data_IF_616604135921
#
_entry.id   IF_616604135921
#
_cell.length_a   1.000
_cell.length_b   1.000
_cell.length_c   1.000
_cell.angle_alpha   90.00
_cell.angle_beta   90.00
_cell.angle_gamma   90.00
#
_symmetry.space_group_name_H-M   'P 1'
#
loop_
_entity.id
_entity.type
_entity.pdbx_description
1 polymer ?
#
# COMPACT_ATOMS: atom_id res chain seq x y z
N UNK A 1 -69.25 39.53 -5.57
CA UNK A 1 -69.25 38.62 -5.00
C UNK A 1 -68.29 37.95 -5.25
N UNK A 2 -67.38 38.20 -3.89
CA UNK A 2 -66.03 37.21 -3.21
C UNK A 2 -66.54 35.57 -2.98
N UNK A 3 -66.24 34.71 -3.31
CA UNK A 3 -65.54 33.98 -2.68
C UNK A 3 -63.99 33.62 -2.61
N UNK A 4 -63.02 33.13 -1.81
CA UNK A 4 -61.80 31.60 -2.00
C UNK A 4 -60.85 32.58 -2.15
N UNK A 5 -59.43 32.72 -1.36
CA UNK A 5 -59.43 32.23 -0.39
C UNK A 5 -58.58 31.00 -0.28
N UNK A 6 -56.62 31.74 -0.07
CA UNK A 6 -55.77 30.51 0.36
C UNK A 6 -54.55 31.43 0.47
N UNK A 7 -54.20 31.40 1.41
CA UNK A 7 -52.63 31.67 2.15
C UNK A 7 -51.89 30.81 1.54
N UNK A 8 -50.92 31.12 1.62
CA UNK A 8 -49.27 30.06 1.85
C UNK A 8 -48.75 29.39 0.59
N UNK A 9 -47.76 29.21 0.41
CA UNK A 9 -46.66 29.29 1.43
C UNK A 9 -45.04 29.42 0.59
N UNK A 10 -44.66 30.79 0.52
CA UNK A 10 -43.44 31.00 -0.13
C UNK A 10 -42.44 29.27 0.95
N UNK A 11 -41.96 28.59 -0.42
CA UNK A 11 -40.83 27.45 -0.40
C UNK A 11 -39.81 27.59 -0.53
N UNK A 12 -38.90 28.61 0.26
CA UNK A 12 -37.58 28.70 0.40
C UNK A 12 -36.67 26.91 -0.22
N UNK A 13 -35.84 27.28 -0.68
CA UNK A 13 -35.47 25.92 -0.98
C UNK A 13 -34.27 25.62 0.49
N UNK A 14 -34.68 24.52 0.85
CA UNK A 14 -34.47 24.23 2.46
C UNK A 14 -32.65 24.11 2.40
N UNK A 15 -32.19 25.35 3.08
CA UNK A 15 -30.26 25.12 2.83
C UNK A 15 -29.91 23.53 3.87
N UNK A 16 -28.70 23.36 3.17
CA UNK A 16 -28.44 22.08 3.01
C UNK A 16 -27.65 22.04 4.55
N UNK A 17 -28.40 20.76 5.34
CA UNK A 17 -28.78 20.45 6.58
C UNK A 17 -26.69 20.74 6.71
N UNK A 18 -26.73 21.25 7.95
CA UNK A 18 -25.20 21.24 8.57
C UNK A 18 -24.55 20.20 8.53
N UNK A 19 -25.22 19.11 9.33
CA UNK A 19 -24.47 17.79 8.70
C UNK A 19 -23.79 17.06 7.35
N UNK A 20 -24.40 18.13 6.66
CA UNK A 20 -24.08 17.80 5.26
C UNK A 20 -23.09 18.33 4.91
N UNK A 21 -23.10 19.16 5.17
CA UNK A 21 -21.75 20.46 4.84
C UNK A 21 -20.70 20.09 5.61
N UNK A 22 -20.62 19.76 7.17
CA UNK A 22 -19.96 19.11 7.72
C UNK A 22 -18.91 17.90 6.72
N UNK A 23 -19.87 16.70 5.89
CA UNK A 23 -19.50 15.46 5.73
C UNK A 23 -18.72 16.18 4.39
N UNK A 24 -19.24 16.53 3.74
CA UNK A 24 -18.69 17.43 2.34
C UNK A 24 -17.50 18.18 2.78
N UNK A 25 -17.27 18.88 3.85
CA UNK A 25 -16.23 19.34 4.16
C UNK A 25 -15.04 18.15 4.81
N UNK A 26 -15.48 16.95 5.26
CA UNK A 26 -14.58 16.16 5.91
C UNK A 26 -14.16 15.49 4.34
N UNK A 27 -14.83 14.95 3.29
CA UNK A 27 -14.96 14.37 2.05
C UNK A 27 -13.80 14.85 1.46
N UNK A 28 -13.62 16.54 1.36
CA UNK A 28 -12.70 17.38 1.02
C UNK A 28 -11.57 17.32 1.46
N UNK A 29 -11.47 17.47 3.14
CA UNK A 29 -10.54 17.22 3.81
C UNK A 29 -9.44 16.15 3.45
N UNK A 30 -10.63 15.02 3.46
CA UNK A 30 -9.28 13.87 2.87
C UNK A 30 -9.01 13.86 1.35
N UNK A 31 -9.66 14.13 0.51
CA UNK A 31 -9.30 13.96 -0.85
C UNK A 31 -7.60 15.10 -0.51
N UNK A 32 -7.78 16.34 -0.40
CA UNK A 32 -6.43 17.25 0.12
C UNK A 32 -5.24 16.73 0.77
N UNK A 33 -5.61 16.00 1.81
CA UNK A 33 -5.03 14.97 2.38
C UNK A 33 -4.21 13.91 1.44
N UNK A 34 -4.51 13.21 0.79
CA UNK A 34 -4.45 11.86 -0.13
C UNK A 34 -3.66 13.09 -1.22
N UNK A 35 -3.97 13.89 -1.56
CA UNK A 35 -3.29 14.76 -2.62
C UNK A 35 -1.92 14.84 -1.98
N UNK A 36 -2.27 15.99 -0.48
CA UNK A 36 -0.87 15.95 -0.36
C UNK A 36 -0.11 14.39 -0.02
N UNK A 37 -0.34 13.72 0.35
CA UNK A 37 0.58 12.75 0.52
C UNK A 37 1.25 12.15 -0.98
N UNK A 38 0.12 12.20 -2.22
CA UNK A 38 1.06 12.06 -3.30
C UNK A 38 1.99 13.08 -3.68
N UNK A 39 1.97 14.28 -3.54
CA UNK A 39 2.50 15.64 -3.63
C UNK A 39 4.24 15.59 -2.62
N UNK A 40 3.93 14.84 -1.06
CA UNK A 40 4.71 14.53 -0.69
C UNK A 40 5.92 13.47 -1.34
N UNK A 41 4.98 12.38 -2.11
CA UNK A 41 5.76 11.27 -2.33
C UNK A 41 6.47 11.74 -3.76
N UNK A 42 5.92 12.90 -4.64
CA UNK A 42 6.36 13.40 -5.63
C UNK A 42 7.88 14.22 -5.29
N UNK A 43 7.71 14.85 -4.38
CA UNK A 43 8.84 15.74 -3.51
C UNK A 43 9.97 14.94 -3.22
N UNK A 44 9.51 13.67 -2.38
CA UNK A 44 10.70 12.47 -2.20
C UNK A 44 11.02 12.27 -3.31
N UNK A 45 10.56 11.91 -4.89
CA UNK A 45 11.30 11.67 -5.81
C UNK A 45 11.57 12.75 -6.59
N UNK A 46 11.27 14.18 -6.23
CA UNK A 46 12.43 14.92 -6.75
C UNK A 46 13.45 15.17 -5.90
N UNK A 47 13.53 14.69 -4.51
CA UNK A 47 14.79 15.03 -3.59
C UNK A 47 15.31 13.62 -4.29
N UNK A 48 15.41 12.42 -4.09
CA UNK A 48 15.99 11.60 -4.52
C UNK A 48 16.75 11.85 -6.18
N UNK A 49 16.44 12.28 -6.94
CA UNK A 49 16.44 12.62 -7.93
C UNK A 49 17.72 13.71 -7.67
N UNK A 50 17.65 14.84 -7.21
CA UNK A 50 18.30 15.92 -7.02
C UNK A 50 19.72 15.17 -6.04
N UNK A 51 19.59 14.43 -5.13
CA UNK A 51 20.48 13.74 -4.54
C UNK A 51 21.62 12.81 -5.37
N UNK A 52 21.08 12.16 -6.25
CA UNK A 52 21.25 11.13 -6.78
C UNK A 52 21.68 11.81 -7.60
N UNK A 53 21.83 12.71 -8.51
CA UNK A 53 22.65 13.47 -9.42
C UNK A 53 23.72 14.62 -9.18
N UNK A 54 23.66 14.67 -7.31
CA UNK A 54 25.53 15.07 -6.58
C UNK A 54 25.82 14.68 -6.55
N UNK A 55 25.60 13.09 -6.25
CA UNK A 55 26.60 11.64 -5.97
C UNK A 55 27.38 11.46 -7.34
N UNK A 56 26.79 11.25 -8.35
CA UNK A 56 27.45 11.16 -9.46
C UNK A 56 28.07 12.67 -9.88
N UNK A 57 28.00 13.78 -9.80
CA UNK A 57 29.32 14.83 -9.93
C UNK A 57 30.19 14.88 -9.23
N UNK A 58 30.34 13.79 -8.13
CA UNK A 58 31.09 14.15 -6.61
C UNK A 58 32.55 12.93 -7.06
N UNK A 59 32.65 12.06 -8.26
CA UNK A 59 33.97 11.39 -8.42
C UNK A 59 35.43 11.99 -8.60
N UNK A 60 36.26 12.38 -7.75
CA UNK A 60 37.21 12.46 -8.17
C UNK A 60 38.11 11.54 -8.88
N UNK A 61 38.67 11.35 -9.98
CA UNK A 61 39.32 10.05 -10.81
C UNK A 61 40.74 10.47 -10.39
N UNK A 62 41.29 9.77 -9.33
CA UNK A 62 42.44 9.70 -9.48
C UNK A 62 43.31 8.33 -9.83
N UNK A 63 44.53 8.27 -10.35
CA UNK A 63 45.05 7.33 -11.36
C UNK A 63 46.28 6.50 -10.57
N UNK A 64 46.60 5.61 -11.24
CA UNK A 64 48.05 4.83 -10.93
C UNK A 64 48.25 3.62 -10.00
N UNK A 65 48.52 2.65 -10.60
CA UNK A 65 49.02 1.19 -10.85
C UNK A 65 50.53 1.30 -9.81
N UNK A 66 51.42 0.32 -9.58
CA UNK A 66 50.92 -1.54 -9.82
C UNK A 66 52.36 -2.10 -8.93
N UNK A 67 51.98 -3.81 -8.33
CA UNK A 67 53.00 -4.59 -8.28
C UNK A 67 53.54 -5.10 -7.34
N UNK A 68 53.02 -6.44 -6.82
CA UNK A 68 54.30 -7.59 -6.73
C UNK A 68 54.71 -8.26 -5.45
N UNK A 69 54.26 -9.15 -4.98
CA UNK A 69 55.29 -10.30 -4.39
C UNK A 69 54.96 -10.61 -2.77
N UNK A 70 54.50 -12.38 -2.83
CA UNK A 70 54.94 -13.14 -1.56
C UNK A 70 55.26 -12.42 -0.37
N UNK A 71 54.69 -13.67 0.42
CA UNK A 71 55.11 -13.98 1.82
C UNK A 71 54.52 -14.45 3.09
N UNK A 72 54.50 -15.56 3.00
CA UNK A 72 54.68 -16.30 4.52
C UNK A 72 53.34 -15.89 5.47
N UNK A 73 52.77 -17.23 5.81
CA UNK A 73 51.53 -17.27 7.11
C UNK A 73 53.09 -17.23 8.29
N UNK A 74 52.73 -17.28 9.30
CA UNK A 74 52.94 -18.21 10.71
C UNK A 74 51.57 -18.06 11.88
N UNK A 75 51.10 -18.89 12.22
CA UNK A 75 49.42 -19.42 13.01
C UNK A 75 49.43 -18.86 14.57
N UNK A 76 48.44 -18.31 15.24
CA UNK A 76 47.53 -18.72 16.54
C UNK A 76 48.24 -17.91 17.67
N UNK A 77 47.42 -18.57 18.96
CA UNK A 77 46.53 -18.42 19.29
C UNK A 77 45.95 -17.39 20.27
N UNK A 78 44.81 -17.79 20.95
CA UNK A 78 44.16 -17.27 22.70
C UNK A 78 43.14 -16.69 22.63
N UNK A 79 42.04 -16.84 23.50
CA UNK A 79 40.99 -17.32 24.74
C UNK A 79 40.54 -15.92 24.92
N UNK A 80 40.05 -15.58 25.66
CA UNK A 80 38.73 -15.99 26.51
C UNK A 80 37.71 -15.36 26.28
N UNK A 81 36.82 -16.80 27.14
CA UNK A 81 35.91 -16.39 28.13
C UNK A 81 34.70 -15.46 27.66
N UNK A 82 33.49 -15.49 27.73
CA UNK A 82 32.53 -15.81 28.05
C UNK A 82 30.71 -15.95 27.55
N UNK A 83 30.24 -16.80 27.86
CA UNK A 83 28.55 -16.80 27.70
C UNK A 83 28.49 -15.80 28.56
N UNK A 84 27.40 -15.16 27.18
CA UNK A 84 26.34 -14.45 28.31
C UNK A 84 26.18 -13.63 26.46
N UNK A 85 24.35 -14.41 26.73
CA UNK A 85 23.60 -13.11 26.00
C UNK A 85 23.48 -12.73 24.34
N UNK A 86 22.54 -13.24 23.50
CA UNK A 86 22.53 -12.74 22.20
C UNK A 86 23.05 -11.42 21.71
N UNK A 87 23.58 -11.96 20.77
CA UNK A 87 24.21 -10.64 19.89
C UNK A 87 23.24 -9.49 19.63
N UNK A 88 23.74 -8.25 20.36
CA UNK A 88 22.95 -6.95 20.34
C UNK A 88 23.77 -6.80 18.93
N UNK A 89 22.69 -6.11 18.56
CA UNK A 89 22.96 -5.11 16.77
C UNK A 89 23.71 -5.70 15.92
N UNK A 90 23.46 -6.41 15.00
CA UNK A 90 23.37 -6.86 13.82
C UNK A 90 21.85 -6.11 13.14
N UNK A 91 22.70 -5.23 12.10
CA UNK A 91 20.85 -4.73 11.91
C UNK A 91 20.22 -5.45 10.80
N UNK A 92 18.89 -5.67 11.33
CA UNK A 92 17.87 -6.25 11.05
C UNK A 92 17.09 -6.00 9.74
N UNK A 93 17.66 -6.51 9.26
CA UNK A 93 17.24 -6.09 7.54
C UNK A 93 15.44 -5.94 7.39
N UNK A 94 15.71 -4.87 6.67
CA UNK A 94 14.15 -4.05 6.77
C UNK A 94 13.58 -5.31 6.36
N UNK A 95 13.54 -6.34 5.14
CA UNK A 95 13.05 -7.12 4.92
C UNK A 95 12.68 -8.40 6.07
N UNK A 96 13.39 -8.62 7.08
CA UNK A 96 12.90 -9.36 7.93
C UNK A 96 12.40 -8.72 8.98
N UNK A 97 12.48 -7.57 9.37
CA UNK A 97 11.64 -6.41 10.70
C UNK A 97 10.27 -6.87 9.92
N UNK A 98 10.02 -6.61 8.45
CA UNK A 98 9.07 -6.23 7.76
C UNK A 98 8.28 -8.13 8.39
N UNK A 99 8.49 -8.88 7.90
CA UNK A 99 8.11 -10.07 8.17
C UNK A 99 7.50 -9.86 9.44
N UNK A 100 8.31 -9.65 10.90
CA UNK A 100 8.37 -9.79 11.96
C UNK A 100 6.98 -8.86 12.57
N UNK A 101 6.90 -7.77 11.58
CA UNK A 101 5.54 -6.72 12.18
C UNK A 101 4.44 -7.01 11.00
N UNK A 102 4.54 -8.04 10.19
CA UNK A 102 3.10 -8.59 9.31
C UNK A 102 2.98 -9.86 10.08
N UNK A 103 3.86 -10.05 10.36
CA UNK A 103 3.10 -11.82 11.66
C UNK A 103 2.66 -11.10 13.04
N UNK A 104 2.66 -9.79 13.40
CA UNK A 104 2.68 -9.64 14.70
C UNK A 104 0.91 -9.05 14.76
N UNK A 105 0.67 -8.81 13.39
CA UNK A 105 -0.85 -7.81 13.33
C UNK A 105 -1.47 -8.82 12.76
N UNK A 106 -2.72 -9.05 13.15
CA UNK A 106 -3.94 -10.44 13.28
C UNK A 106 -4.04 -10.03 11.63
N UNK A 107 -4.66 -11.08 10.73
CA UNK A 107 -5.57 -10.60 9.72
C UNK A 107 -7.45 -10.32 10.25
N UNK A 108 -7.68 -10.18 8.92
CA UNK A 108 -8.94 -9.12 9.04
C UNK A 108 -9.83 -10.82 8.58
N UNK A 109 -9.44 -11.71 8.20
CA UNK A 109 -10.02 -13.17 7.48
C UNK A 109 -9.89 -14.16 8.24
N UNK A 110 -10.91 -14.87 8.92
CA UNK A 110 -10.83 -15.45 10.67
C UNK A 110 -10.24 -16.79 10.60
N UNK A 111 -9.90 -17.06 8.89
CA UNK A 111 -9.22 -18.14 8.70
C UNK A 111 -7.44 -17.96 8.44
N UNK A 112 -7.34 -17.13 8.70
CA UNK A 112 -5.78 -16.57 8.39
C UNK A 112 -5.39 -16.12 9.28
N UNK A 113 -4.27 -16.52 9.98
CA UNK A 113 -3.46 -16.05 11.12
C UNK A 113 -3.30 -14.65 11.71
N UNK A 114 -2.25 -14.14 10.75
CA UNK A 114 -1.94 -12.76 10.31
C UNK A 114 -2.04 -12.39 9.19
N UNK A 115 -1.28 -10.79 9.22
CA UNK A 115 -1.32 -10.19 7.56
C UNK A 115 -0.49 -10.53 7.37
N UNK A 116 0.54 -11.56 7.22
CA UNK A 116 1.71 -12.42 6.68
C UNK A 116 0.99 -12.92 5.73
N UNK A 117 0.21 -13.90 6.59
CA UNK A 117 -0.10 -14.83 5.60
C UNK A 117 -1.43 -14.43 4.74
N UNK A 118 -2.21 -13.28 5.05
CA UNK A 118 -3.34 -12.77 4.44
C UNK A 118 -2.38 -12.37 2.95
N UNK A 119 -1.24 -11.54 2.96
CA UNK A 119 -0.64 -10.85 1.72
C UNK A 119 -0.40 -12.12 0.64
N UNK A 120 0.33 -13.51 1.75
CA UNK A 120 0.98 -14.28 0.82
C UNK A 120 -0.43 -14.90 -0.13
N UNK A 121 -1.60 -15.14 1.02
CA UNK A 121 -3.03 -15.59 0.21
C UNK A 121 -3.24 -14.50 -1.01
N UNK A 122 -3.41 -13.47 -0.55
CA UNK A 122 -3.93 -12.32 -1.39
C UNK A 122 -2.73 -12.42 -2.81
N UNK A 123 -1.40 -12.51 -2.58
CA UNK A 123 -0.51 -12.68 -4.03
C UNK A 123 -0.95 -13.85 -4.53
N UNK A 124 -0.98 -15.40 -3.87
CA UNK A 124 -1.53 -16.43 -4.47
C UNK A 124 -2.85 -15.84 -5.50
N UNK A 125 -4.23 -15.36 -4.82
CA UNK A 125 -5.17 -14.94 -5.63
C UNK A 125 -4.49 -13.57 -7.13
N UNK A 126 -4.01 -13.51 -6.36
CA UNK A 126 -3.48 -12.50 -7.53
C UNK A 126 -2.85 -13.49 -9.26
N UNK A 127 -1.89 -14.13 -8.76
CA UNK A 127 -1.61 -14.66 -9.69
C UNK A 127 -2.34 -15.79 -10.16
N UNK A 128 -3.36 -16.30 -9.34
CA UNK A 128 -4.08 -17.27 -9.65
C UNK A 128 -5.55 -16.57 -10.58
N UNK A 129 -5.45 -15.77 -10.95
CA UNK A 129 -7.14 -15.12 -11.20
C UNK A 129 -7.27 -13.89 -12.46
N UNK A 130 -5.06 -13.04 -12.58
CA UNK A 130 -5.56 -12.36 -13.28
C UNK A 130 -3.93 -12.43 -14.22
N UNK A 131 -4.10 -13.17 -15.31
CA UNK A 131 -3.29 -12.96 -16.51
C UNK A 131 -2.54 -12.45 -16.45
N UNK A 132 -1.11 -12.55 -16.90
CA UNK A 132 -0.08 -11.78 -16.49
C UNK A 132 0.27 -10.81 -15.91
N UNK A 133 -0.12 -10.66 -14.91
CA UNK A 133 0.34 -9.96 -13.46
C UNK A 133 2.03 -10.15 -12.84
N UNK A 134 2.08 -8.41 -12.62
CA UNK A 134 3.27 -8.26 -12.16
C UNK A 134 3.43 -7.91 -10.71
N UNK A 135 4.21 -8.17 -10.31
CA UNK A 135 4.74 -7.89 -8.54
C UNK A 135 4.51 -6.35 -8.35
N UNK A 136 4.76 -5.81 -9.45
CA UNK A 136 4.63 -4.29 -9.31
C UNK A 136 2.87 -3.89 -9.33
N UNK A 137 2.42 -4.22 -10.06
CA UNK A 137 1.27 -4.16 -10.55
C UNK A 137 0.19 -5.21 -9.30
N UNK A 138 0.79 -5.92 -8.09
CA UNK A 138 0.06 -6.75 -7.44
C UNK A 138 0.48 -5.60 -6.16
N UNK A 139 1.60 -5.28 -5.91
CA UNK A 139 1.72 -3.90 -4.85
C UNK A 139 0.89 -2.71 -5.05
N UNK A 140 0.85 -2.17 -5.95
CA UNK A 140 0.64 -0.76 -6.81
C UNK A 140 -0.85 -0.81 -6.65
N UNK A 141 -1.65 -1.53 -7.81
CA UNK A 141 -2.91 -1.10 -8.00
C UNK A 141 -3.64 -2.48 -7.46
N UNK A 142 -3.41 -3.46 -6.59
CA UNK A 142 -4.26 -4.30 -5.69
C UNK A 142 -4.21 -4.76 -4.25
N UNK A 143 -2.65 -4.63 -4.00
CA UNK A 143 -2.50 -4.58 -2.50
C UNK A 143 -2.25 -3.47 -1.84
N UNK A 144 -1.93 -2.64 -1.97
CA UNK A 144 -1.77 -1.53 -1.40
C UNK A 144 -3.20 -0.45 -1.30
N UNK A 145 -4.19 -0.51 -2.28
CA UNK A 145 -5.43 -0.21 -1.91
C UNK A 145 -6.06 -0.90 -0.96
N UNK A 146 -6.09 -2.57 -1.61
CA UNK A 146 -6.54 -3.38 -0.39
C UNK A 146 -6.35 -3.36 0.69
N UNK A 147 -5.18 -2.62 1.26
CA UNK A 147 -4.86 -2.70 2.49
C UNK A 147 -4.76 -1.29 2.91
N UNK A 148 -5.50 -0.20 2.74
CA UNK A 148 -5.75 1.29 2.40
C UNK A 148 -7.26 0.84 2.88
N UNK A 149 -8.06 0.53 2.15
CA UNK A 149 -9.41 -0.09 2.50
C UNK A 149 -9.97 -1.16 3.71
N UNK A 150 -9.04 -1.69 4.09
CA UNK A 150 -9.09 -2.49 5.39
C UNK A 150 -9.74 -2.30 6.62
N UNK A 151 -9.68 -1.10 6.99
CA UNK A 151 -10.17 -0.56 7.56
C UNK A 151 -11.36 -1.57 8.56
N UNK A 152 -10.44 -2.13 10.01
CA UNK A 152 -11.72 -3.65 10.12
C UNK A 152 -12.78 -2.88 11.25
N UNK A 153 -12.84 -1.66 11.49
CA UNK A 153 -14.41 -1.38 12.59
C UNK A 153 -13.96 -0.18 12.69
N UNK A 154 -15.13 0.98 12.81
CA UNK A 154 -14.87 2.57 13.35
C UNK A 154 -14.17 2.31 14.41
N UNK A 155 -13.09 3.60 13.74
CA UNK A 155 -11.90 4.33 14.56
C UNK A 155 -10.77 3.49 14.91
N UNK A 156 -10.54 2.21 14.04
CA UNK A 156 -9.22 1.43 13.93
C UNK A 156 -8.74 1.61 12.26
N UNK A 157 -7.43 1.99 12.30
CA UNK A 157 -6.50 2.35 11.65
C UNK A 157 -6.54 1.33 10.42
N UNK A 158 -5.96 1.50 9.33
CA UNK A 158 -6.39 0.72 7.92
C UNK A 158 -5.18 -0.41 8.42
N UNK A 159 -4.77 -1.12 7.82
CA UNK A 159 -3.61 -2.17 7.76
C UNK A 159 -2.38 -1.56 7.17
N UNK A 160 -2.65 -0.58 6.35
CA UNK A 160 -1.62 0.46 5.65
C UNK A 160 -1.12 1.13 6.71
N UNK A 161 -1.74 1.69 7.47
CA UNK A 161 -1.46 2.91 9.06
C UNK A 161 -0.49 1.91 9.38
N UNK A 162 -1.07 0.92 9.91
CA UNK A 162 -0.74 -0.16 11.21
C UNK A 162 0.78 -0.60 10.88
N UNK A 163 1.12 -0.89 8.87
CA UNK A 163 2.27 -1.96 8.99
C UNK A 163 3.42 -0.59 9.26
N UNK A 164 3.02 0.64 8.04
CA UNK A 164 4.18 1.41 8.42
C UNK A 164 4.11 2.46 9.37
N UNK A 165 3.27 2.64 10.35
CA UNK A 165 3.71 2.95 11.54
C UNK A 165 4.30 1.99 12.44
N UNK A 166 4.16 1.05 12.38
CA UNK A 166 5.06 -0.24 12.95
C UNK A 166 6.65 -0.40 12.34
N UNK A 167 6.35 -0.12 11.21
CA UNK A 167 7.65 -0.71 10.76
C UNK A 167 8.56 0.70 10.86
N UNK A 168 7.94 1.95 10.87
CA UNK A 168 8.64 3.22 11.31
C UNK A 168 8.87 3.24 12.82
N UNK A 169 8.20 2.46 13.97
CA UNK A 169 8.40 2.81 15.18
C UNK A 169 9.22 1.97 15.61
N UNK A 170 9.35 0.74 15.17
CA UNK A 170 10.02 -0.07 15.35
C UNK A 170 11.73 -0.33 15.08
N UNK A 171 11.59 -0.06 13.74
CA UNK A 171 12.61 -0.01 13.10
C UNK A 171 13.45 1.09 12.31
N UNK A 172 12.84 1.89 12.69
CA UNK A 172 12.86 3.48 11.48
C UNK A 172 13.16 3.55 10.65
N UNK A 173 12.48 2.92 9.73
CA UNK A 173 11.97 2.72 8.56
C UNK A 173 11.24 3.69 7.75
N UNK A 174 11.52 4.09 6.62
CA UNK A 174 10.80 5.35 6.22
C UNK A 174 9.63 4.33 5.18
N UNK A 175 8.92 5.27 4.97
CA UNK A 175 7.64 4.48 3.84
C UNK A 175 8.23 3.71 2.54
N UNK A 176 9.01 4.54 2.15
CA UNK A 176 10.20 4.15 0.46
C UNK A 176 10.48 2.86 1.20
N UNK A 177 11.52 2.77 1.82
CA UNK A 177 11.98 1.51 2.49
C UNK A 177 10.95 0.18 2.83
N UNK A 178 9.85 0.38 3.63
CA UNK A 178 8.87 0.18 3.73
C UNK A 178 7.85 -0.55 2.73
N UNK A 179 7.67 0.21 1.69
CA UNK A 179 7.25 -0.37 0.59
C UNK A 179 8.18 -1.06 -0.27
N UNK A 180 9.30 -0.60 -0.65
CA UNK A 180 10.34 -1.36 -1.31
C UNK A 180 11.00 -2.84 -0.27
N UNK A 181 10.69 -3.02 0.66
CA UNK A 181 10.75 -4.40 1.21
C UNK A 181 9.68 -5.09 1.61
N UNK A 182 8.45 -4.23 1.23
CA UNK A 182 7.09 -4.85 0.47
C UNK A 182 7.05 -5.47 -0.67
N UNK A 183 7.57 -4.83 -1.48
CA UNK A 183 7.63 -5.18 -3.08
C UNK A 183 8.37 -6.59 -2.96
N UNK A 184 9.80 -6.63 -2.33
CA UNK A 184 10.84 -8.02 -2.45
C UNK A 184 10.16 -9.11 -1.61
N UNK A 185 9.01 -8.86 -0.84
CA UNK A 185 8.13 -10.20 -0.13
C UNK A 185 7.25 -10.48 -1.31
N UNK A 186 6.44 -9.61 -1.79
CA UNK A 186 5.49 -9.78 -3.42
C UNK A 186 6.54 -11.30 -4.44
N UNK A 187 7.78 -10.04 -4.50
CA UNK A 187 8.46 -11.20 -5.58
C UNK A 187 9.10 -12.25 -5.11
N UNK A 188 9.38 -12.37 -4.07
CA UNK A 188 9.48 -13.72 -3.74
C UNK A 188 8.58 -14.51 -3.68
N UNK A 189 7.52 -14.17 -3.19
CA UNK A 189 6.07 -15.29 -3.17
C UNK A 189 5.63 -15.58 -4.71
N UNK A 190 6.10 -14.31 -5.41
CA UNK A 190 4.95 -14.41 -7.15
C UNK A 190 6.17 -15.48 -7.85
N UNK A 191 7.47 -15.11 -7.50
CA UNK A 191 8.72 -16.38 -8.26
C UNK A 191 7.87 -17.69 -7.75
N UNK A 192 7.74 -17.74 -6.59
CA UNK A 192 7.37 -19.60 -5.48
C UNK A 192 6.33 -19.93 -6.94
N UNK A 193 5.27 -19.21 -6.41
CA UNK A 193 4.25 -19.79 -7.02
C UNK A 193 4.50 -19.62 -8.57
N UNK A 194 5.09 -18.55 -9.81
CA UNK A 194 5.20 -18.79 -11.39
C UNK A 194 5.85 -20.43 -10.92
N UNK A 195 6.72 -20.63 -10.38
CA UNK A 195 7.40 -21.60 -10.87
C UNK A 195 6.61 -22.97 -10.21
N UNK A 196 6.14 -22.54 -9.42
CA UNK A 196 5.26 -24.21 -8.58
C UNK A 196 3.98 -23.32 -8.67
N UNK A 197 2.51 -23.42 -9.48
CA UNK A 197 1.51 -22.97 -9.31
C UNK A 197 0.64 -23.53 -8.01
N UNK A 198 0.02 -22.79 -7.35
CA UNK A 198 -0.98 -23.07 -6.06
C UNK A 198 -2.28 -23.27 -6.67
N UNK A 199 -3.21 -24.21 -7.12
CA UNK A 199 -4.65 -23.83 -7.57
C UNK A 199 -5.07 -22.92 -6.52
N UNK A 200 -6.43 -22.49 -7.29
CA UNK A 200 -7.23 -21.48 -6.54
C UNK A 200 -7.57 -21.99 -5.28
N UNK A 201 -7.61 -23.09 -4.85
CA UNK A 201 -8.46 -24.01 -4.09
C UNK A 201 -7.36 -23.59 -2.33
N UNK A 202 -6.28 -23.67 -2.99
CA UNK A 202 -5.52 -22.65 -1.81
C UNK A 202 -5.35 -21.86 -1.22
N UNK A 203 -6.24 -21.29 -2.33
CA UNK A 203 -6.35 -19.63 -0.86
C UNK A 203 -7.28 -19.77 -0.34
N UNK A 204 -7.48 -19.04 0.82
CA UNK A 204 -8.73 -19.23 1.97
C UNK A 204 -9.65 -18.85 1.60
N UNK A 205 -10.74 -19.55 1.95
CA UNK A 205 -12.46 -19.48 1.37
C UNK A 205 -12.45 -18.04 1.59
N UNK A 206 -12.17 -17.22 2.53
CA UNK A 206 -12.38 -15.96 3.10
C UNK A 206 -12.38 -15.14 2.36
N UNK A 207 -11.07 -15.41 1.35
CA UNK A 207 -10.54 -14.09 0.30
C UNK A 207 -11.45 -14.66 -0.86
N UNK A 208 -11.90 -15.46 -1.38
CA UNK A 208 -12.35 -15.74 -2.91
C UNK A 208 -13.17 -14.79 -3.49
N UNK A 209 -14.05 -14.14 -2.29
CA UNK A 209 -14.83 -12.84 -2.24
C UNK A 209 -14.02 -12.03 -2.76
N UNK A 210 -12.63 -11.43 -2.91
CA UNK A 210 -11.66 -10.60 -3.71
C UNK A 210 -11.71 -11.11 -5.14
N UNK A 211 -12.23 -12.18 -5.50
CA UNK A 211 -11.53 -12.69 -6.66
C UNK A 211 -12.23 -11.83 -7.76
N UNK A 212 -13.25 -11.01 -7.84
CA UNK A 212 -14.60 -11.01 -8.77
C UNK A 212 -13.95 -9.23 -8.92
N UNK A 213 -13.57 -8.88 -7.86
CA UNK A 213 -12.66 -7.53 -7.56
C UNK A 213 -11.30 -7.36 -8.68
N UNK A 214 -10.72 -8.42 -8.53
CA UNK A 214 -9.36 -8.58 -9.15
C UNK A 214 -9.79 -8.76 -10.70
N UNK A 215 -10.35 -9.58 -10.99
CA UNK A 215 -11.23 -9.58 -12.61
C UNK A 215 -11.41 -8.49 -13.17
N UNK A 216 -12.32 -7.97 -11.83
CA UNK A 216 -13.14 -6.33 -12.97
C UNK A 216 -11.70 -5.23 -13.14
N UNK A 217 -10.50 -5.23 -13.43
CA UNK A 217 -9.17 -4.55 -12.81
C UNK A 217 -8.83 -4.35 -11.76
N UNK A 218 -8.79 -4.67 -10.52
CA UNK A 218 -8.18 -4.44 -9.49
C UNK A 218 -9.10 -3.11 -8.62
N UNK A 219 -8.32 -3.35 -7.44
CA UNK A 219 -8.80 -2.34 -6.34
C UNK A 219 -8.89 -0.93 -6.81
N UNK A 220 -8.19 -0.38 -7.86
CA UNK A 220 -7.61 0.80 -8.18
C UNK A 220 -8.92 1.56 -9.00
N UNK A 221 -9.98 0.70 -10.23
CA UNK A 221 -10.57 0.49 -10.20
C UNK A 221 -12.13 0.73 -9.68
N UNK A 222 -12.10 0.16 -8.79
CA UNK A 222 -13.40 -0.14 -8.34
C UNK A 222 -14.14 1.37 -7.40
N UNK A 223 -12.60 2.14 -6.98
CA UNK A 223 -12.98 3.21 -6.01
C UNK A 223 -13.99 4.21 -7.68
N UNK A 224 -13.26 4.39 -8.95
CA UNK A 224 -14.28 5.12 -9.76
C UNK A 224 -15.30 4.40 -10.10
N UNK A 225 -16.02 3.29 -10.01
CA UNK A 225 -17.29 2.67 -10.39
C UNK A 225 -18.00 3.20 -9.51
N UNK A 226 -17.66 3.20 -8.14
CA UNK A 226 -18.91 4.02 -6.92
C UNK A 226 -18.79 5.19 -7.24
N UNK A 227 -18.49 6.38 -8.05
CA UNK A 227 -18.95 7.48 -8.32
C UNK A 227 -19.51 7.62 -9.96
N UNK A 228 -19.18 6.37 -10.30
CA UNK A 228 -20.18 6.92 -12.07
C UNK A 228 -21.68 6.30 -12.21
N UNK A 229 -21.85 5.80 -11.32
CA UNK A 229 -23.04 4.97 -11.67
C UNK A 229 -24.71 5.98 -11.17
N UNK A 230 -24.23 7.05 -11.31
CA UNK A 230 -25.42 7.83 -11.09
C UNK A 230 -25.58 9.43 -12.63
N UNK A 231 -25.59 8.47 -13.51
CA UNK A 231 -26.11 8.75 -14.64
C UNK A 231 -27.16 7.83 -15.44
N UNK A 232 -28.56 8.34 -15.31
CA UNK A 232 -29.19 7.34 -17.19
C UNK A 232 -29.60 9.03 -17.89
N UNK A 233 -28.49 8.55 -18.70
CA UNK A 233 -28.51 8.69 -20.34
C UNK A 233 -29.47 9.82 -21.25
N UNK A 234 -29.06 10.84 -22.01
CA UNK A 234 -29.52 11.68 -22.79
C UNK A 234 -30.29 11.57 -23.43
N UNK A 235 -31.80 12.08 -23.61
CA UNK A 235 -32.77 11.77 -24.57
C UNK A 235 -33.76 13.00 -25.48
N UNK A 236 -32.95 13.54 -26.51
CA UNK A 236 -33.30 14.73 -27.32
C UNK A 236 -34.81 15.07 -27.21
N UNK A 237 -35.13 15.76 -27.77
CA UNK A 237 -36.55 16.24 -28.84
C UNK A 237 -36.64 17.67 -27.98
N UNK A 238 -36.46 18.75 -28.63
CA UNK A 238 -36.72 19.93 -29.94
C UNK A 238 -38.05 20.32 -30.07
N UNK A 239 -37.50 21.98 -30.35
CA UNK A 239 -38.69 22.71 -30.96
C UNK A 239 -39.84 23.46 -30.57
N UNK A 240 -39.45 24.70 -30.35
CA UNK A 240 -40.03 26.00 -30.45
C UNK A 240 -41.52 26.11 -30.02
N UNK A 241 -41.56 27.35 -29.30
CA UNK A 241 -42.03 29.27 -29.31
C UNK A 241 -41.77 29.88 -28.55
#
# INVERSE_FOLDING_TARGET
MDPGGSDARDSGAPAPSFDRSVLDAIQTIRATVDTLEMSVEAIDLKLAELFGLQAERSKPALLSSPALLTGSRPPSPERHDARSDRPAGAPRTAFETLKDVLKSIPSRHGSVNNVYDEIKAFVALNVAVVDDVTPTVILDENLLPYLRASSSSAGRPSLHTRIWGQMMTIAGLSASDTKRALKRLIDAHYRTLKRKPSPIDSVPASMLSLADTLRSGGFARHEQHADVNADPDPTFHSVAQ
#
